data_IF_264248729521
#
_entry.id   IF_264248729521
#
_cell.length_a   1.000
_cell.length_b   1.000
_cell.length_c   1.000
_cell.angle_alpha   90.00
_cell.angle_beta   90.00
_cell.angle_gamma   90.00
#
_symmetry.space_group_name_H-M   'P 1'
#
loop_
_entity.id
_entity.type
_entity.pdbx_description
1 polymer ?
#
# COMPACT_ATOMS: atom_id res chain seq x y z
N UNK A 1 -15.46 20.38 -32.37
CA UNK A 1 -15.40 18.77 -31.71
C UNK A 1 -16.05 18.30 -32.04
N UNK A 2 -14.91 17.25 -32.86
CA UNK A 2 -15.36 16.36 -34.14
C UNK A 2 -16.37 14.57 -33.31
N UNK A 3 -17.45 14.78 -33.58
CA UNK A 3 -18.24 13.46 -32.98
C UNK A 3 -17.50 12.42 -32.84
N UNK A 4 -16.19 11.64 -33.53
CA UNK A 4 -15.40 10.89 -32.87
C UNK A 4 -14.59 10.81 -31.91
N UNK A 5 -14.60 12.11 -31.79
CA UNK A 5 -13.88 12.57 -30.09
C UNK A 5 -14.29 12.47 -28.86
N UNK A 6 -15.98 12.87 -29.18
CA UNK A 6 -16.44 12.71 -27.95
C UNK A 6 -17.26 11.29 -28.21
N UNK A 7 -17.52 10.23 -28.77
CA UNK A 7 -17.70 8.64 -28.59
C UNK A 7 -16.36 8.26 -27.92
N UNK A 8 -15.11 8.43 -28.60
CA UNK A 8 -14.21 8.08 -27.62
C UNK A 8 -13.54 8.50 -26.17
N UNK A 9 -14.16 9.81 -26.05
CA UNK A 9 -13.92 10.27 -24.72
C UNK A 9 -14.65 9.41 -23.60
N UNK A 10 -16.29 9.35 -24.27
CA UNK A 10 -16.94 8.30 -23.36
C UNK A 10 -16.73 7.12 -23.29
N UNK A 11 -15.71 6.36 -23.84
CA UNK A 11 -15.41 5.02 -23.93
C UNK A 11 -14.20 5.29 -22.59
N UNK A 12 -13.78 6.31 -22.63
CA UNK A 12 -12.31 6.58 -21.83
C UNK A 12 -12.73 6.43 -20.23
N UNK A 13 -13.74 7.20 -19.90
CA UNK A 13 -14.42 7.76 -18.55
C UNK A 13 -14.96 6.31 -18.42
N UNK A 14 -15.26 5.25 -18.59
CA UNK A 14 -15.09 3.62 -17.81
C UNK A 14 -13.70 3.53 -17.03
N UNK A 15 -12.74 3.09 -18.15
CA UNK A 15 -11.13 2.78 -17.58
C UNK A 15 -11.14 3.81 -16.44
N UNK A 16 -11.59 5.31 -16.56
CA UNK A 16 -11.14 6.86 -15.91
C UNK A 16 -11.66 6.23 -14.15
N UNK A 17 -12.91 6.45 -13.95
CA UNK A 17 -12.97 5.53 -13.26
C UNK A 17 -13.01 4.87 -11.95
N UNK A 18 -12.55 3.79 -13.07
CA UNK A 18 -11.86 2.32 -12.56
C UNK A 18 -10.26 2.94 -11.41
N UNK A 19 -9.35 3.77 -12.17
CA UNK A 19 -8.56 3.59 -11.95
C UNK A 19 -8.55 4.94 -11.17
N UNK A 20 -9.43 5.62 -10.73
CA UNK A 20 -9.94 6.87 -9.15
C UNK A 20 -10.08 5.87 -8.23
N UNK A 21 -10.94 4.96 -8.54
CA UNK A 21 -11.85 3.76 -8.01
C UNK A 21 -10.18 3.29 -7.33
N UNK A 22 -9.61 2.02 -7.98
CA UNK A 22 -8.52 1.83 -7.66
C UNK A 22 -7.63 2.24 -6.63
N UNK A 23 -7.37 3.42 -7.31
CA UNK A 23 -6.55 4.56 -6.31
C UNK A 23 -7.18 4.99 -4.97
N UNK A 24 -8.46 4.57 -4.76
CA UNK A 24 -8.96 5.34 -3.59
C UNK A 24 -8.62 3.91 -2.63
N UNK A 25 -8.78 2.93 -3.21
CA UNK A 25 -9.23 1.34 -2.38
C UNK A 25 -7.35 1.46 -2.09
N UNK A 26 -6.64 1.70 -3.06
CA UNK A 26 -5.07 1.28 -2.87
C UNK A 26 -4.84 2.17 -1.74
N UNK A 27 -5.22 3.80 -1.30
CA UNK A 27 -4.95 4.54 -0.51
C UNK A 27 -5.70 3.90 1.15
N UNK A 28 -6.57 3.68 0.96
CA UNK A 28 -7.48 3.16 2.09
C UNK A 28 -6.63 2.15 2.43
N UNK A 29 -6.37 1.14 2.08
CA UNK A 29 -5.34 -0.56 2.24
C UNK A 29 -4.10 0.30 2.68
N UNK A 30 -3.39 1.11 2.50
CA UNK A 30 -2.46 1.71 3.34
C UNK A 30 -2.42 2.21 4.28
N UNK A 31 -3.55 3.30 4.44
CA UNK A 31 -3.63 3.57 5.44
C UNK A 31 -4.24 2.49 6.51
N UNK A 32 -4.91 1.78 6.67
CA UNK A 32 -5.93 0.65 7.13
C UNK A 32 -4.15 -0.22 8.26
N UNK A 33 -3.11 -0.21 7.20
CA UNK A 33 -1.72 -1.23 7.51
C UNK A 33 -1.39 0.17 8.22
N UNK A 34 -0.99 1.21 8.56
CA UNK A 34 -0.53 2.30 8.59
C UNK A 34 -1.33 2.59 10.16
N UNK A 35 -2.79 2.69 10.49
CA UNK A 35 -3.42 2.31 10.91
C UNK A 35 -3.39 1.47 12.60
N UNK A 36 -3.25 0.20 11.96
CA UNK A 36 -3.46 -1.31 12.29
C UNK A 36 -1.65 -1.68 12.86
N UNK A 37 -0.76 -1.61 12.35
CA UNK A 37 0.63 -2.04 12.29
C UNK A 37 1.34 -1.30 12.71
N UNK A 38 1.47 0.24 12.34
CA UNK A 38 2.77 0.94 12.34
C UNK A 38 2.40 1.61 13.86
N UNK A 39 1.05 1.89 13.65
CA UNK A 39 0.42 2.85 15.29
C UNK A 39 0.88 2.04 16.96
N UNK A 40 0.59 0.92 16.27
CA UNK A 40 0.55 -0.16 17.11
C UNK A 40 1.58 -0.23 17.60
N UNK A 41 2.67 -0.55 16.44
CA UNK A 41 4.22 -0.35 17.05
C UNK A 41 4.56 0.62 17.59
N UNK A 42 4.51 1.96 17.37
CA UNK A 42 5.03 3.00 17.40
C UNK A 42 4.83 3.10 18.96
N UNK A 43 3.49 3.02 19.29
CA UNK A 43 2.29 2.87 20.54
C UNK A 43 3.42 1.81 22.09
N UNK A 44 3.43 1.24 21.17
CA UNK A 44 4.52 -0.31 21.91
C UNK A 44 5.79 0.04 22.07
N UNK A 45 6.65 1.41 21.62
CA UNK A 45 7.46 1.70 21.56
C UNK A 45 7.59 2.79 22.44
N UNK A 46 6.70 3.54 22.52
CA UNK A 46 6.32 5.05 23.49
C UNK A 46 6.37 4.24 24.96
N UNK A 47 5.71 2.88 25.00
CA UNK A 47 4.83 2.54 26.17
C UNK A 47 6.53 1.56 26.55
N UNK A 48 7.32 1.59 26.00
CA UNK A 48 8.01 0.64 26.39
C UNK A 48 8.17 -0.90 26.75
N UNK A 49 6.82 -1.06 25.83
CA UNK A 49 6.10 -2.48 25.65
C UNK A 49 7.02 -3.06 24.59
N UNK A 50 7.24 -2.63 23.42
CA UNK A 50 7.93 -3.30 22.53
C UNK A 50 8.89 -4.27 22.50
N UNK A 51 8.66 -5.55 21.96
CA UNK A 51 9.79 -6.50 22.47
C UNK A 51 10.79 -6.50 22.00
N UNK A 52 12.22 -6.64 22.29
CA UNK A 52 13.42 -6.66 22.16
C UNK A 52 14.07 -7.29 20.79
N UNK A 53 12.88 -8.04 20.06
CA UNK A 53 13.50 -8.83 19.20
C UNK A 53 12.56 -7.62 18.14
N UNK A 54 11.86 -6.64 18.44
CA UNK A 54 11.44 -5.33 17.20
C UNK A 54 12.02 -4.12 17.43
N UNK A 55 13.07 -3.99 18.59
CA UNK A 55 13.95 -2.81 18.52
C UNK A 55 14.46 -2.63 17.57
N UNK A 56 14.39 -1.09 17.15
CA UNK A 56 14.85 -0.78 16.39
C UNK A 56 14.48 -1.34 14.93
N UNK A 57 14.03 -1.98 14.82
CA UNK A 57 13.66 -2.48 13.09
C UNK A 57 12.37 -2.33 12.78
N UNK A 58 11.56 -0.84 13.17
CA UNK A 58 10.78 -0.20 12.37
C UNK A 58 11.08 -0.02 11.01
N UNK A 59 12.41 0.38 10.78
CA UNK A 59 12.21 0.67 9.29
C UNK A 59 12.15 -0.44 8.14
N UNK A 60 13.30 -1.18 8.92
CA UNK A 60 13.33 -3.05 8.33
C UNK A 60 11.74 -3.68 8.50
N UNK A 61 10.78 -3.31 9.16
CA UNK A 61 9.44 -3.78 8.97
C UNK A 61 8.26 -2.87 7.99
N UNK A 62 8.89 -1.63 8.16
CA UNK A 62 8.02 -1.10 7.46
C UNK A 62 8.28 0.22 6.34
N UNK A 63 9.39 -0.28 5.79
CA UNK A 63 9.82 0.49 5.14
C UNK A 63 9.41 2.28 4.84
N UNK A 64 9.26 2.16 3.71
CA UNK A 64 8.30 3.29 3.39
C UNK A 64 6.83 3.72 3.32
N UNK A 65 6.01 2.88 3.83
CA UNK A 65 4.68 2.82 3.47
C UNK A 65 4.08 3.88 4.09
N UNK A 66 4.47 4.67 4.63
CA UNK A 66 3.90 6.45 5.47
C UNK A 66 4.40 7.30 3.89
N UNK A 67 5.52 7.20 3.53
CA UNK A 67 5.76 8.04 2.28
C UNK A 67 4.80 8.03 0.98
N UNK A 68 4.36 6.34 0.86
CA UNK A 68 3.52 5.66 0.02
C UNK A 68 2.16 6.24 0.05
N UNK A 69 1.89 5.82 1.22
CA UNK A 69 0.50 6.79 1.80
C UNK A 69 0.38 8.13 1.32
N UNK A 70 1.24 9.06 2.21
CA UNK A 70 1.41 10.29 1.69
C UNK A 70 1.16 10.80 0.48
N UNK A 71 2.10 10.07 -0.41
CA UNK A 71 2.24 10.29 -1.77
C UNK A 71 0.76 10.39 -2.58
N UNK A 72 0.57 9.06 -2.69
CA UNK A 72 -0.95 8.54 -3.27
C UNK A 72 -1.97 9.44 -3.10
N UNK A 73 -2.27 9.70 -1.36
CA UNK A 73 -3.41 10.16 -0.86
C UNK A 73 -3.42 11.78 -1.19
N UNK A 74 -2.42 12.82 -1.02
CA UNK A 74 -2.23 13.93 -1.17
C UNK A 74 -1.73 14.46 -2.42
N UNK A 75 -1.18 13.70 -3.18
CA UNK A 75 -0.56 14.51 -4.54
C UNK A 75 -1.41 13.11 -5.75
N UNK A 76 -1.63 12.14 -5.76
CA UNK A 76 -1.01 11.15 -7.07
C UNK A 76 -3.02 11.28 -7.22
N UNK A 77 -3.50 10.64 -6.07
CA UNK A 77 -5.20 10.64 -6.24
C UNK A 77 -5.55 12.05 -6.91
N UNK A 78 -5.21 12.80 -6.30
CA UNK A 78 -5.52 14.74 -6.54
C UNK A 78 -5.38 14.86 -8.37
N UNK A 79 -4.05 14.75 -8.48
CA UNK A 79 -4.00 14.25 -9.88
C UNK A 79 -4.91 13.37 -11.11
N UNK A 80 -4.97 12.16 -10.77
CA UNK A 80 -5.91 11.93 -11.76
C UNK A 80 -7.10 12.12 -11.38
N UNK A 81 -7.72 12.76 -10.11
CA UNK A 81 -8.97 13.23 -10.04
C UNK A 81 -9.25 14.59 -11.12
N UNK A 82 -8.36 15.27 -11.52
CA UNK A 82 -8.35 16.41 -12.38
C UNK A 82 -9.01 16.09 -13.82
N UNK A 83 -8.63 14.95 -14.58
CA UNK A 83 -8.64 13.76 -15.17
C UNK A 83 -10.10 13.33 -15.57
N UNK A 84 -11.25 13.45 -14.35
CA UNK A 84 -11.75 12.50 -14.86
C UNK A 84 -13.13 12.72 -15.66
N UNK A 85 -13.03 14.01 -16.15
CA UNK A 85 -13.85 14.36 -16.98
C UNK A 85 -13.07 14.55 -18.65
N UNK A 86 -12.19 14.34 -18.63
CA UNK A 86 -11.07 14.26 -19.75
C UNK A 86 -9.77 13.14 -19.61
N UNK A 87 -10.41 12.52 -19.81
CA UNK A 87 -9.43 10.98 -19.14
C UNK A 87 -8.59 10.45 -20.38
N UNK A 88 -8.42 11.14 -21.66
CA UNK A 88 -7.58 11.45 -22.46
C UNK A 88 -6.09 12.26 -22.14
N UNK A 89 -6.05 12.73 -21.16
CA UNK A 89 -5.04 13.78 -20.81
C UNK A 89 -4.23 13.65 -19.48
N UNK A 90 -5.04 11.78 -18.97
CA UNK A 90 -4.69 11.79 -17.83
C UNK A 90 -3.37 11.13 -17.52
N UNK A 91 -2.18 10.87 -18.51
CA UNK A 91 -1.03 10.63 -19.28
C UNK A 91 -0.16 12.01 -18.25
N UNK A 92 -0.24 12.62 -18.54
CA UNK A 92 0.04 13.98 -18.19
C UNK A 92 0.20 13.68 -16.25
N UNK A 93 -0.34 13.15 -15.74
CA UNK A 93 -0.31 12.87 -14.11
C UNK A 93 0.64 12.09 -14.00
N UNK A 94 1.14 11.53 -15.16
CA UNK A 94 2.27 9.62 -14.37
C UNK A 94 3.34 10.62 -15.47
N UNK A 95 3.45 11.35 -16.38
CA UNK A 95 4.40 11.90 -16.71
C UNK A 95 5.39 13.32 -15.81
N UNK A 96 4.35 13.71 -15.00
CA UNK A 96 4.97 14.63 -14.14
C UNK A 96 5.40 14.41 -12.86
N UNK A 97 4.39 12.69 -12.26
CA UNK A 97 5.35 12.22 -11.09
C UNK A 97 5.56 10.98 -11.48
N UNK A 98 6.06 10.26 -12.51
CA UNK A 98 7.11 8.66 -12.97
C UNK A 98 8.67 8.81 -12.51
N UNK A 99 9.41 10.14 -11.92
CA UNK A 99 10.75 10.15 -11.48
C UNK A 99 10.60 9.38 -10.04
N UNK A 100 9.69 10.24 -9.45
CA UNK A 100 8.90 9.89 -8.06
C UNK A 100 8.28 9.06 -7.91
N UNK A 101 7.29 8.28 -8.51
CA UNK A 101 7.00 7.50 -8.18
C UNK A 101 7.79 6.39 -8.89
N UNK A 102 8.91 5.60 -9.42
CA UNK A 102 10.30 5.41 -9.37
C UNK A 102 11.18 5.36 -8.22
N UNK A 103 11.25 5.91 -7.32
CA UNK A 103 12.27 6.27 -6.28
C UNK A 103 11.34 5.68 -5.34
N UNK A 104 9.94 5.84 -5.02
CA UNK A 104 9.55 5.37 -3.99
C UNK A 104 9.42 4.17 -4.04
N UNK A 105 9.21 3.60 -5.14
CA UNK A 105 8.74 2.25 -5.67
C UNK A 105 10.04 1.31 -5.68
N UNK A 106 11.28 2.01 -5.77
CA UNK A 106 12.65 1.43 -5.41
C UNK A 106 12.92 1.51 -4.07
N UNK A 107 12.73 2.52 -3.34
CA UNK A 107 12.58 2.56 -1.88
C UNK A 107 12.36 1.33 -1.42
N UNK A 108 10.71 1.25 -1.83
CA UNK A 108 9.91 -0.29 -1.35
C UNK A 108 10.34 -1.39 -1.71
N UNK A 109 10.89 -1.77 -2.73
CA UNK A 109 11.40 -2.90 -3.56
C UNK A 109 12.54 -3.48 -2.79
N UNK A 110 13.70 -2.21 -2.70
CA UNK A 110 14.96 -2.57 -1.89
C UNK A 110 14.60 -2.96 -0.21
N UNK A 111 13.79 -1.94 0.36
CA UNK A 111 13.21 -2.96 1.81
C UNK A 111 12.85 -3.92 1.72
N UNK A 112 12.11 -4.04 1.23
CA UNK A 112 11.46 -5.76 1.04
C UNK A 112 12.35 -6.93 0.58
N UNK A 113 13.36 -6.67 0.12
CA UNK A 113 14.52 -7.76 -0.76
C UNK A 113 15.27 -7.99 0.19
N UNK A 114 15.73 -6.98 1.17
CA UNK A 114 16.39 -6.74 2.26
C UNK A 114 16.09 -7.32 3.48
N UNK A 115 14.60 -6.96 3.74
CA UNK A 115 14.80 -6.87 5.08
C UNK A 115 13.20 -8.36 5.07
N UNK A 116 12.86 -8.66 4.03
CA UNK A 116 11.88 -9.98 4.20
C UNK A 116 11.77 -10.84 5.52
N UNK A 117 13.46 -11.53 5.72
CA UNK A 117 13.69 -12.16 6.86
C UNK A 117 13.10 -11.34 8.14
N UNK A 118 13.08 -9.98 8.19
CA UNK A 118 12.49 -10.17 9.71
C UNK A 118 11.13 -10.16 10.18
N UNK A 119 10.16 -9.63 9.18
CA UNK A 119 8.74 -9.71 9.27
C UNK A 119 8.06 -11.46 9.56
N UNK A 120 9.44 -12.42 9.28
CA UNK A 120 9.18 -13.68 9.29
C UNK A 120 9.44 -14.13 10.88
N UNK A 121 10.38 -12.72 11.71
CA UNK A 121 11.04 -13.59 12.99
C UNK A 121 9.79 -14.04 13.66
N UNK A 122 9.72 -15.01 14.42
CA UNK A 122 8.25 -15.49 15.74
C UNK A 122 7.86 -14.23 16.62
N UNK A 123 8.70 -13.82 16.99
CA UNK A 123 8.47 -12.60 17.94
C UNK A 123 7.86 -11.66 17.35
N UNK A 124 7.94 -10.97 16.03
CA UNK A 124 7.44 -10.27 15.28
C UNK A 124 6.13 -10.55 14.72
N UNK A 125 6.23 -12.02 14.27
CA UNK A 125 4.62 -12.78 13.85
C UNK A 125 4.01 -12.40 15.58
N UNK A 126 4.13 -12.74 16.54
CA UNK A 126 3.42 -13.07 18.14
C UNK A 126 3.25 -11.73 18.36
N UNK A 127 3.52 -10.77 18.05
CA UNK A 127 3.92 -9.56 18.21
C UNK A 127 2.67 -8.56 17.81
N UNK A 128 2.42 -9.08 15.70
CA UNK A 128 1.37 -8.21 15.56
C UNK A 128 0.23 -8.94 15.01
N UNK A 129 0.26 -10.47 15.90
CA UNK A 129 -1.10 -11.94 15.70
C UNK A 129 -2.57 -10.70 16.38
N UNK A 130 -2.04 -10.07 17.35
CA UNK A 130 -3.20 -9.58 18.56
C UNK A 130 -3.62 -8.30 17.39
N UNK A 131 -2.76 -7.66 16.46
CA UNK A 131 -3.41 -6.84 15.87
C UNK A 131 -3.76 -7.67 14.49
N UNK A 132 -3.81 -8.91 14.41
CA UNK A 132 -3.84 -9.50 12.92
C UNK A 132 -5.64 -10.04 13.49
N UNK A 133 -6.18 -10.28 14.40
CA UNK A 133 -7.69 -10.60 14.39
C UNK A 133 -8.61 -9.59 14.67
N UNK A 134 -7.93 -8.50 14.47
CA UNK A 134 -8.52 -6.38 13.73
C UNK A 134 -8.82 -7.11 12.66
N UNK A 135 -7.76 -7.60 12.03
CA UNK A 135 -7.89 -7.48 10.21
C UNK A 135 -8.49 -8.29 9.74
N UNK A 136 -8.62 -9.41 10.03
CA UNK A 136 -9.93 -10.49 9.75
C UNK A 136 -11.17 -9.92 9.22
N UNK A 137 -11.08 -9.36 10.00
CA UNK A 137 -12.64 -8.37 9.78
C UNK A 137 -13.19 -7.37 9.11
N UNK A 138 -11.39 -7.18 7.75
CA UNK A 138 -11.45 -6.38 6.71
C UNK A 138 -11.89 -6.71 5.03
N UNK A 139 -12.13 -6.74 4.70
CA UNK A 139 -12.66 -7.99 2.98
C UNK A 139 -11.08 -7.13 2.07
N UNK A 140 -10.10 -8.29 1.89
CA UNK A 140 -9.39 -8.82 1.76
C UNK A 140 -8.74 -8.32 0.15
N UNK A 141 -7.86 -6.84 0.09
CA UNK A 141 -6.75 -6.70 -0.71
C UNK A 141 -5.51 -6.00 0.19
N UNK A 142 -5.96 -5.94 1.14
CA UNK A 142 -4.48 -5.78 2.29
C UNK A 142 -3.75 -7.00 2.54
N UNK A 143 -4.59 -7.96 2.03
CA UNK A 143 -4.16 -9.64 2.35
C UNK A 143 -2.86 -9.76 1.54
N UNK A 144 -2.39 -9.29 0.31
CA UNK A 144 -1.88 -9.35 -1.05
C UNK A 144 -0.72 -8.20 -0.23
N UNK A 145 -0.79 -7.41 0.89
CA UNK A 145 0.81 -6.37 0.92
C UNK A 145 1.41 -7.02 2.20
N UNK A 146 0.34 -7.82 2.80
CA UNK A 146 1.07 -8.55 4.23
C UNK A 146 1.46 -9.72 3.85
N UNK A 147 0.74 -10.69 3.16
CA UNK A 147 0.93 -12.07 2.46
C UNK A 147 2.04 -12.59 1.86
N UNK A 148 2.37 -11.73 0.99
CA UNK A 148 3.46 -12.40 0.43
C UNK A 148 4.79 -12.83 0.26
N UNK A 149 5.22 -13.36 1.46
CA UNK A 149 6.33 -13.82 2.20
C UNK A 149 6.51 -14.57 3.46
N UNK A 150 5.66 -14.98 4.21
CA UNK A 150 5.93 -14.94 5.39
C UNK A 150 4.89 -16.61 6.00
N UNK A 151 3.61 -16.32 5.24
CA UNK A 151 2.28 -17.05 5.67
C UNK A 151 1.75 -18.21 5.03
N UNK A 152 2.48 -18.33 3.32
CA UNK A 152 1.49 -19.42 2.51
C UNK A 152 3.09 -20.81 2.18
N UNK A 153 3.35 -20.81 3.17
CA UNK A 153 3.94 -22.02 3.07
C UNK A 153 3.29 -23.51 3.75
N UNK A 154 2.47 -23.35 4.81
CA UNK A 154 2.14 -24.36 5.87
C UNK A 154 0.69 -24.63 5.83
N UNK A 155 0.13 -24.11 4.57
CA UNK A 155 -1.30 -24.83 4.37
C UNK A 155 -1.70 -25.84 3.26
N UNK A 156 -0.44 -25.73 2.36
CA UNK A 156 -0.25 -26.96 1.44
C UNK A 156 0.69 -28.30 1.33
N UNK A 157 0.66 -28.55 2.11
CA UNK A 157 1.64 -29.81 3.11
C UNK A 157 0.41 -30.73 3.90
N UNK A 158 -0.51 -30.60 3.32
CA UNK A 158 -1.88 -30.95 4.47
C UNK A 158 -2.77 -32.66 3.50
N UNK A 159 -2.14 -33.26 2.45
CA UNK A 159 -1.91 -34.86 2.19
C UNK A 159 -0.86 -35.32 1.46
#
# INVERSE_FOLDING_TARGET
>A
MNIMKREQNKKLREPMHELIKSERDYIDDLRKCIQVYITEFDAAEANSTLPLALKDRRQAIFGNYEKLYAFHAEKFFHELSKYEDDPEEVGCSFTVWVDYLNELYTDYCVNMEQNNHVVAIPEVISFFEEAYDVVKSLPRRVNDIIHFNGLEKDKVSGT
#
